data_IF_608328212030
#
_entry.id   IF_608328212030
#
_cell.length_a   1.000
_cell.length_b   1.000
_cell.length_c   1.000
_cell.angle_alpha   90.00
_cell.angle_beta   90.00
_cell.angle_gamma   90.00
#
_symmetry.space_group_name_H-M   'P 1'
#
loop_
_entity.id
_entity.type
_entity.pdbx_description
1 polymer ?
#
# COMPACT_ATOMS: atom_id res chain seq x y z
N UNK A 1 -4.77 6.58 -13.46
CA UNK A 1 -5.55 6.57 -12.38
C UNK A 1 -4.47 5.31 -11.43
N UNK A 2 -4.04 5.45 -10.54
CA UNK A 2 -2.67 4.98 -9.52
C UNK A 2 -3.06 4.55 -8.77
N UNK A 3 -3.26 2.90 -8.53
CA UNK A 3 -3.66 2.56 -6.67
C UNK A 3 -2.43 1.87 -6.52
N UNK A 4 -2.24 2.40 -4.92
CA UNK A 4 -0.81 2.13 -4.01
C UNK A 4 -1.85 0.91 -3.30
N UNK A 5 -0.85 -0.53 -3.11
CA UNK A 5 -1.05 -0.86 -1.72
C UNK A 5 -0.20 -1.23 -0.78
N UNK A 6 -0.14 -1.16 0.66
CA UNK A 6 0.58 -0.65 1.74
C UNK A 6 0.24 -2.08 2.58
N UNK A 7 1.04 -3.02 2.90
CA UNK A 7 0.98 -3.66 4.01
C UNK A 7 1.91 -3.16 4.76
N UNK A 8 1.31 -3.18 6.24
CA UNK A 8 1.90 -2.25 7.16
C UNK A 8 2.36 -3.32 8.03
N UNK A 9 3.54 -3.91 8.50
CA UNK A 9 3.90 -4.50 10.05
C UNK A 9 4.91 -3.31 10.63
N UNK A 10 5.77 -3.73 11.78
CA UNK A 10 6.03 -3.08 13.08
C UNK A 10 7.26 -1.62 12.42
N UNK A 11 7.96 -2.49 11.85
CA UNK A 11 9.00 -1.20 11.48
C UNK A 11 9.20 -0.78 10.05
N UNK A 12 8.41 -1.32 9.26
CA UNK A 12 8.25 -1.42 7.72
C UNK A 12 7.18 -1.39 6.92
N UNK A 13 6.82 -1.62 5.84
CA UNK A 13 5.80 -1.37 4.99
C UNK A 13 5.97 -2.02 3.81
N UNK A 14 5.07 -2.97 3.31
CA UNK A 14 5.45 -4.01 1.57
C UNK A 14 4.75 -3.03 0.93
N UNK A 15 5.24 -2.42 -0.45
CA UNK A 15 4.17 -1.53 -1.33
C UNK A 15 4.15 -2.18 -2.46
N UNK A 16 3.09 -1.91 -2.84
CA UNK A 16 2.75 -1.95 -4.29
C UNK A 16 2.33 -1.18 -4.87
N UNK A 17 2.39 -0.98 -6.38
CA UNK A 17 1.67 0.38 -7.34
C UNK A 17 1.23 -0.60 -8.44
N UNK A 18 0.41 -0.11 -8.90
CA UNK A 18 -0.21 -0.57 -10.25
C UNK A 18 -1.17 0.69 -10.66
N UNK A 19 -1.11 0.91 -11.94
CA UNK A 19 -2.06 1.31 -12.70
C UNK A 19 -4.11 0.79 -12.48
N UNK A 20 -4.19 1.44 -13.68
CA UNK A 20 -5.81 1.12 -13.73
C UNK A 20 -6.17 -0.38 -13.99
N UNK A 21 -5.00 -0.31 -15.45
CA UNK A 21 -4.91 -1.55 -15.87
C UNK A 21 -4.40 -2.76 -15.35
N UNK A 22 -4.30 -2.70 -13.92
CA UNK A 22 -3.82 -3.50 -13.14
C UNK A 22 -2.14 -4.19 -13.48
N UNK A 23 -1.76 -3.15 -14.45
CA UNK A 23 -0.37 -3.30 -14.67
C UNK A 23 0.49 -2.67 -13.45
N UNK A 24 1.58 -3.56 -12.93
CA UNK A 24 2.62 -3.12 -12.47
C UNK A 24 3.51 -2.10 -12.30
N UNK A 25 3.10 -1.45 -11.94
CA UNK A 25 4.18 0.11 -11.77
C UNK A 25 5.55 -0.22 -11.28
N UNK A 26 5.55 -0.48 -10.31
CA UNK A 26 6.99 -0.70 -9.32
C UNK A 26 6.68 -2.31 -8.90
N UNK A 27 7.74 -3.09 -8.78
CA UNK A 27 7.59 -4.59 -8.10
C UNK A 27 7.32 -4.26 -7.05
N UNK A 28 6.87 -5.00 -6.18
CA UNK A 28 6.39 -4.78 -4.58
C UNK A 28 7.53 -4.34 -4.31
N UNK A 29 8.13 -3.92 -3.36
CA UNK A 29 9.15 -3.09 -2.33
C UNK A 29 8.97 -2.75 -0.93
N UNK A 30 10.23 -2.93 -0.08
CA UNK A 30 10.16 -2.54 1.45
C UNK A 30 10.40 -1.10 1.38
N UNK A 31 9.47 -0.20 2.22
CA UNK A 31 10.27 0.77 2.27
C UNK A 31 9.92 0.61 4.14
N UNK A 32 11.03 1.22 4.88
CA UNK A 32 10.89 1.40 5.71
C UNK A 32 10.41 2.67 6.81
N UNK A 33 10.02 2.26 8.24
CA UNK A 33 9.15 3.67 8.64
C UNK A 33 10.01 4.90 9.12
N UNK A 34 11.06 5.21 8.34
CA UNK A 34 11.92 6.11 8.42
C UNK A 34 11.63 7.40 7.41
N UNK A 35 11.97 8.67 7.93
CA UNK A 35 11.66 9.71 7.52
C UNK A 35 12.35 9.88 5.85
N UNK A 36 13.78 9.33 5.83
CA UNK A 36 14.27 9.38 4.57
C UNK A 36 13.71 8.37 3.48
N UNK A 37 13.18 7.19 3.48
CA UNK A 37 11.92 6.34 3.07
C UNK A 37 10.75 6.69 2.47
N UNK A 38 10.28 7.11 3.78
CA UNK A 38 9.00 7.85 3.59
C UNK A 38 8.87 9.33 2.45
N UNK A 39 10.10 9.99 2.60
CA UNK A 39 10.31 10.63 1.60
C UNK A 39 10.68 10.63 0.17
N UNK A 40 11.32 9.49 0.16
CA UNK A 40 11.87 9.03 -1.29
C UNK A 40 9.87 8.65 -1.53
N UNK A 41 9.22 7.52 -1.07
CA UNK A 41 8.09 7.37 -1.48
C UNK A 41 7.09 8.12 -1.91
N UNK A 42 6.97 9.59 -0.83
CA UNK A 42 5.95 10.62 -1.36
C UNK A 42 6.63 11.07 -2.77
N UNK A 43 7.79 11.39 -2.89
CA UNK A 43 8.70 11.86 -4.56
C UNK A 43 8.13 11.16 -5.32
N UNK A 44 8.54 9.66 -5.51
CA UNK A 44 8.41 8.89 -6.55
C UNK A 44 6.87 9.15 -6.55
N UNK A 45 5.83 8.91 -5.94
CA UNK A 45 4.29 8.96 -6.18
C UNK A 45 3.79 10.39 -7.36
N UNK A 46 4.26 11.57 -6.59
CA UNK A 46 4.32 12.78 -6.61
C UNK A 46 4.70 12.80 -8.58
N UNK A 47 5.85 12.13 -8.82
CA UNK A 47 6.77 11.86 -10.11
C UNK A 47 5.72 11.15 -11.18
N UNK A 48 4.72 10.33 -10.48
CA UNK A 48 3.68 9.85 -11.26
C UNK A 48 2.56 10.77 -12.06
N UNK A 49 2.25 11.96 -11.48
CA UNK A 49 1.81 12.93 -12.15
C UNK A 49 0.09 12.21 -12.78
N UNK A 50 -0.68 11.63 -11.75
CA UNK A 50 -1.85 10.89 -11.74
C UNK A 50 -2.33 11.00 -10.70
N UNK A 51 -3.88 10.90 -10.32
CA UNK A 51 -5.17 11.13 -9.54
C UNK A 51 -4.22 9.36 -8.81
N UNK A 52 -3.84 8.86 -7.52
CA UNK A 52 -3.61 8.22 -6.56
C UNK A 52 -4.16 7.79 -5.49
N UNK A 53 -4.52 6.94 -5.54
CA UNK A 53 -5.52 5.90 -4.58
C UNK A 53 -4.40 5.29 -3.62
N UNK A 54 -4.74 4.95 -2.23
CA UNK A 54 -3.94 4.61 -1.68
C UNK A 54 -4.75 3.80 -0.26
N UNK A 55 -4.24 2.57 -0.80
CA UNK A 55 -5.69 1.16 1.00
C UNK A 55 -4.34 0.80 1.62
N UNK A 56 -4.69 1.12 2.52
CA UNK A 56 -3.08 0.51 3.28
C UNK A 56 -4.32 -0.74 4.76
N UNK A 57 -3.36 -2.07 4.32
CA UNK A 57 -3.64 -2.91 5.40
C UNK A 57 -3.14 -2.77 6.44
N UNK A 58 -3.39 -2.58 8.38
CA UNK A 58 -2.99 -2.33 9.05
C UNK A 58 -3.41 -3.63 10.23
N UNK A 59 -2.33 -3.55 11.47
CA UNK A 59 -2.10 -4.17 12.33
C UNK A 59 -1.90 -3.57 13.56
N UNK A 60 -2.59 -3.38 14.62
CA UNK A 60 -1.89 -2.47 15.50
C UNK A 60 -1.74 -0.92 15.43
N UNK A 61 -0.74 -0.49 15.69
CA UNK A 61 -0.53 0.93 15.87
C UNK A 61 0.60 1.46 14.70
N UNK A 62 1.51 0.57 14.07
CA UNK A 62 2.03 1.07 13.17
C UNK A 62 2.07 1.41 11.78
N UNK A 63 0.88 1.75 11.42
CA UNK A 63 0.32 2.20 10.28
C UNK A 63 0.62 4.10 10.35
N UNK A 64 0.42 4.14 11.88
CA UNK A 64 0.46 5.69 11.83
C UNK A 64 1.56 6.78 11.45
N UNK A 65 2.62 6.38 11.51
CA UNK A 65 4.06 6.99 10.60
C UNK A 65 3.31 7.34 9.59
N UNK A 66 3.39 6.30 8.48
CA UNK A 66 2.91 6.28 7.50
C UNK A 66 1.62 7.24 6.99
N UNK A 67 0.81 6.62 7.67
CA UNK A 67 -0.46 7.85 7.39
C UNK A 67 -0.61 9.10 7.51
N UNK A 68 0.16 9.29 8.79
CA UNK A 68 0.39 10.55 8.75
C UNK A 68 1.19 11.05 7.12
N UNK A 69 2.19 11.14 7.31
CA UNK A 69 2.92 11.37 5.89
C UNK A 69 1.89 11.10 4.69
N UNK A 70 1.75 10.92 4.43
CA UNK A 70 0.28 10.49 3.28
C UNK A 70 -0.35 11.88 3.81
N UNK A 71 -1.21 11.68 4.63
CA UNK A 71 -2.13 12.46 4.64
C UNK A 71 -1.48 14.31 4.59
N UNK A 72 -0.13 13.60 5.08
CA UNK A 72 0.16 15.59 5.03
C UNK A 72 0.79 15.93 3.75
N UNK A 73 1.03 14.82 3.27
CA UNK A 73 1.58 15.24 1.58
C UNK A 73 0.03 15.45 0.76
N UNK A 74 -1.02 15.47 1.02
CA UNK A 74 -2.09 15.64 0.37
C UNK A 74 -2.77 14.18 -0.34
N UNK A 75 -2.27 12.92 -0.25
CA UNK A 75 -2.53 11.94 -0.70
C UNK A 75 -4.12 11.07 0.02
N UNK A 76 -4.89 10.99 -0.46
CA UNK A 76 -6.11 9.96 -0.08
C UNK A 76 -5.76 8.82 0.25
N UNK A 77 -5.89 8.41 1.27
CA UNK A 77 -5.68 7.19 1.79
C UNK A 77 -6.78 6.37 2.99
N UNK A 78 -7.22 5.20 2.56
CA UNK A 78 -7.84 4.37 2.75
C UNK A 78 -7.17 3.34 4.27
N UNK A 79 -7.82 3.03 5.33
CA UNK A 79 -7.53 2.13 6.09
C UNK A 79 -8.18 0.77 5.49
N UNK A 80 -8.12 -0.08 5.82
CA UNK A 80 -8.90 -1.42 6.35
C UNK A 80 -8.07 -2.86 7.08
N UNK A 81 -8.92 -3.20 7.77
CA UNK A 81 -8.43 -4.17 8.77
C UNK A 81 -7.98 -5.79 7.90
N UNK A 82 -7.11 -6.30 8.39
CA UNK A 82 -6.86 -7.90 8.02
C UNK A 82 -8.68 -8.22 7.67
N UNK A 83 -9.51 -8.16 8.20
CA UNK A 83 -10.71 -8.81 8.26
C UNK A 83 -11.37 -8.78 7.05
N UNK A 84 -11.60 -7.24 7.04
CA UNK A 84 -11.98 -6.82 5.52
C UNK A 84 -11.11 -7.58 4.54
N UNK A 85 -10.29 -7.27 4.27
CA UNK A 85 -8.82 -7.84 3.02
C UNK A 85 -9.19 -9.48 2.66
N UNK A 86 -9.63 -10.18 4.13
CA UNK A 86 -9.69 -11.67 4.14
C UNK A 86 -10.80 -11.94 3.42
N UNK A 87 -11.72 -11.22 3.76
CA UNK A 87 -13.06 -11.31 2.96
C UNK A 87 -12.95 -10.99 1.38
N UNK A 88 -12.26 -9.42 1.16
CA UNK A 88 -12.25 -9.37 -0.34
C UNK A 88 -11.35 -10.49 -1.14
N UNK A 89 -10.27 -11.03 -0.58
CA UNK A 89 -9.31 -12.41 -1.22
C UNK A 89 -9.99 -13.92 -0.81
N UNK A 90 -10.75 -13.90 -0.32
CA UNK A 90 -11.33 -15.34 0.18
C UNK A 90 -11.25 -16.22 -1.31
N UNK A 91 -11.42 -15.76 -2.40
CA UNK A 91 -11.48 -17.04 -3.30
C UNK A 91 -10.09 -17.37 -3.79
N UNK A 92 -8.76 -16.96 -3.25
CA UNK A 92 -7.55 -16.86 -3.33
C UNK A 92 -6.88 -17.56 -1.90
N UNK A 93 -7.35 -17.92 -1.07
CA UNK A 93 -7.01 -17.77 0.07
C UNK A 93 -5.79 -18.37 0.33
N UNK A 94 -5.95 -19.66 -0.21
CA UNK A 94 -5.37 -20.75 0.64
C UNK A 94 -3.82 -20.58 0.27
N UNK A 95 -3.24 -19.78 -0.66
CA UNK A 95 -1.82 -20.38 -0.77
C UNK A 95 -1.22 -19.68 0.13
N UNK A 96 -0.29 -20.02 -0.10
CA UNK A 96 0.92 -19.16 1.00
C UNK A 96 1.08 -17.53 1.03
N UNK A 97 1.42 -16.90 1.92
CA UNK A 97 0.97 -16.06 2.10
C UNK A 97 2.40 -15.45 1.87
N UNK A 98 2.64 -14.39 1.23
CA UNK A 98 3.98 -13.58 1.07
C UNK A 98 3.89 -12.17 1.13
N UNK A 99 4.62 -11.03 1.78
CA UNK A 99 3.87 -9.40 1.88
C UNK A 99 3.97 -8.92 0.94
N UNK A 100 5.18 -9.27 -0.46
CA UNK A 100 4.52 -9.06 -1.89
C UNK A 100 3.33 -9.43 -2.47
N UNK A 101 2.85 -10.79 -2.09
CA UNK A 101 1.62 -10.78 -2.80
C UNK A 101 0.67 -10.12 -2.05
N UNK A 102 0.47 -10.46 -0.66
CA UNK A 102 -0.45 -9.20 -0.13
C UNK A 102 -0.54 -8.02 -0.64
N UNK A 103 0.67 -7.25 -0.61
CA UNK A 103 0.69 -5.39 -0.69
C UNK A 103 -0.08 -5.68 -2.36
N UNK A 104 0.46 -6.83 -3.25
CA UNK A 104 -0.43 -6.18 -4.64
C UNK A 104 -1.56 -6.39 -4.65
N UNK A 105 -1.99 -7.47 -3.50
CA UNK A 105 -4.06 -7.59 -3.34
C UNK A 105 -4.55 -6.72 -2.86
N UNK A 106 -3.63 -5.81 -1.97
CA UNK A 106 -4.10 -4.43 -1.30
C UNK A 106 -4.45 -3.40 -2.54
N UNK A 107 -3.54 -3.55 -3.80
CA UNK A 107 -3.46 -2.45 -4.38
C UNK A 107 -4.41 -2.84 -5.55
N UNK A 108 -4.89 -4.07 -5.67
CA UNK A 108 -5.94 -4.21 -6.30
C UNK A 108 -7.02 -4.51 -6.07
N UNK A 109 -7.18 -3.90 -4.43
CA UNK A 109 -8.81 -4.12 -4.10
C UNK A 109 -8.77 -2.46 -4.15
N UNK A 110 -7.54 -1.21 -4.36
CA UNK A 110 -7.63 -0.31 -4.43
C UNK A 110 -8.49 0.45 -5.40
N UNK A 111 -8.17 -0.29 -6.14
CA UNK A 111 -9.11 0.14 -7.99
C UNK A 111 -10.57 -0.01 -7.84
#
# INVERSE_FOLDING_TARGET
MIAVGIDISKAKSTVAVIDSDGTVLASPFTMAHTQPEMEAFVTYLKGLGEPTTILMEYTGHYHYPVLKKLQDEGFPVCIVNPYQMKKYGDVEIHKAKTDKKDALRIAAYAL
#
